data_IF_479870076132
#
_entry.id   IF_479870076132
#
_cell.length_a   1.000
_cell.length_b   1.000
_cell.length_c   1.000
_cell.angle_alpha   90.00
_cell.angle_beta   90.00
_cell.angle_gamma   90.00
#
_symmetry.space_group_name_H-M   'P 1'
#
loop_
_entity.id
_entity.type
_entity.pdbx_description
1 polymer ?
#
# COMPACT_ATOMS: atom_id res chain seq x y z
N UNK A 1 -27.67 14.10 9.63
CA UNK A 1 -27.97 13.88 8.20
C UNK A 1 -26.73 14.02 7.30
N UNK A 2 -26.35 12.96 7.15
CA UNK A 2 -25.42 13.13 6.37
C UNK A 2 -26.05 13.49 4.57
N UNK A 3 -25.08 14.21 3.19
CA UNK A 3 -26.10 14.11 2.36
C UNK A 3 -25.78 13.28 1.55
N UNK A 4 -26.49 13.14 0.70
CA UNK A 4 -26.52 11.63 -0.43
C UNK A 4 -25.97 11.69 -1.82
N UNK A 5 -25.27 12.62 -2.43
CA UNK A 5 -24.47 12.70 -3.14
C UNK A 5 -23.08 12.71 -3.56
N UNK A 6 -22.59 11.39 -3.50
CA UNK A 6 -21.11 10.82 -3.89
C UNK A 6 -21.73 11.62 -5.57
N UNK A 7 -21.23 12.28 -6.03
CA UNK A 7 -20.79 12.70 -7.35
C UNK A 7 -20.18 11.32 -7.78
N UNK A 8 -21.02 10.79 -8.90
CA UNK A 8 -20.50 9.86 -9.75
C UNK A 8 -18.94 9.75 -10.74
N UNK A 9 -18.12 9.99 -9.83
CA UNK A 9 -16.48 9.36 -10.25
C UNK A 9 -16.43 8.69 -11.05
N UNK A 10 -15.91 8.07 -12.42
CA UNK A 10 -15.61 7.20 -13.32
C UNK A 10 -15.19 5.84 -11.73
N UNK A 11 -16.14 4.90 -11.78
CA UNK A 11 -15.47 3.84 -11.48
C UNK A 11 -14.85 3.55 -11.44
N UNK A 12 -14.02 3.52 -10.26
CA UNK A 12 -12.34 1.97 -10.28
C UNK A 12 -12.97 1.16 -10.29
N UNK A 13 -12.46 0.34 -11.05
CA UNK A 13 -12.54 -0.97 -11.34
C UNK A 13 -11.34 -1.55 -10.92
N UNK A 14 -11.68 -3.15 -10.54
CA UNK A 14 -10.83 -4.10 -10.03
C UNK A 14 -10.86 -4.82 -10.88
N UNK A 15 -9.73 -5.26 -11.66
CA UNK A 15 -9.27 -6.05 -12.80
C UNK A 15 -8.90 -7.35 -12.59
N UNK A 16 -7.81 -7.42 -12.09
CA UNK A 16 -7.02 -8.64 -12.28
C UNK A 16 -6.15 -8.80 -10.81
N UNK A 17 -5.79 -10.11 -10.64
CA UNK A 17 -4.82 -10.03 -9.51
C UNK A 17 -3.92 -11.45 -10.42
N UNK A 18 -3.01 -11.40 -9.52
CA UNK A 18 -1.08 -12.46 -10.43
C UNK A 18 -0.92 -12.74 -8.92
N UNK A 19 -1.13 -14.49 -8.81
CA UNK A 19 -0.08 -14.91 -7.50
C UNK A 19 1.00 -14.84 -7.96
N UNK A 20 1.81 -14.03 -6.74
CA UNK A 20 3.55 -14.29 -6.67
C UNK A 20 4.07 -15.96 -7.11
N UNK A 21 5.16 -16.19 -8.19
CA UNK A 21 5.95 -17.42 -8.31
C UNK A 21 6.59 -17.66 -7.21
N UNK A 22 7.36 -18.99 -7.20
CA UNK A 22 7.41 -19.30 -6.25
C UNK A 22 9.25 -18.55 -5.77
N UNK A 23 10.12 -17.63 -7.04
CA UNK A 23 10.98 -16.81 -6.51
C UNK A 23 10.07 -15.49 -6.18
N UNK A 24 9.41 -14.85 -6.22
CA UNK A 24 9.06 -13.72 -5.84
C UNK A 24 8.39 -13.89 -4.50
N UNK A 25 7.46 -15.16 -4.19
CA UNK A 25 7.67 -15.41 -2.63
C UNK A 25 8.54 -15.51 -2.06
N UNK A 26 9.64 -16.39 -2.55
CA UNK A 26 10.96 -16.33 -1.86
C UNK A 26 11.46 -15.40 -1.45
N UNK A 27 11.71 -14.28 -2.18
CA UNK A 27 12.19 -12.85 -2.50
C UNK A 27 11.09 -11.86 -1.48
N UNK A 28 10.05 -11.96 -1.14
CA UNK A 28 9.03 -11.29 -0.43
C UNK A 28 9.43 -11.58 0.82
N UNK A 29 9.40 -13.29 1.10
CA UNK A 29 10.05 -13.31 2.30
C UNK A 29 11.74 -12.72 3.28
N UNK A 30 12.34 -13.23 1.86
CA UNK A 30 14.01 -12.46 2.30
C UNK A 30 13.82 -10.87 2.45
N UNK A 31 12.79 -10.21 1.86
CA UNK A 31 12.89 -8.87 2.25
C UNK A 31 11.86 -8.15 3.11
N UNK A 32 11.37 -9.21 3.88
CA UNK A 32 9.86 -9.16 5.12
C UNK A 32 11.44 -9.02 6.13
N UNK A 33 10.73 -7.84 7.59
CA UNK A 33 11.25 -8.31 8.72
C UNK A 33 12.05 -9.25 8.90
N UNK A 34 13.35 -9.49 9.85
CA UNK A 34 14.12 -8.72 10.24
C UNK A 34 14.47 -7.09 9.64
N UNK A 35 14.40 -6.27 9.93
CA UNK A 35 15.61 -5.56 9.58
C UNK A 35 17.10 -5.64 9.11
N UNK A 36 17.66 -5.86 8.03
CA UNK A 36 19.26 -6.18 7.76
C UNK A 36 20.07 -5.03 7.04
N UNK A 37 20.33 -4.57 7.77
CA UNK A 37 21.34 -2.75 7.29
C UNK A 37 21.86 -3.54 5.45
N UNK A 38 21.73 -3.66 5.03
CA UNK A 38 22.78 -3.65 3.70
C UNK A 38 23.82 -2.84 3.07
N UNK A 39 23.82 -1.44 3.69
CA UNK A 39 25.02 -0.67 3.35
C UNK A 39 25.61 0.19 4.58
N UNK A 40 26.66 1.23 4.25
CA UNK A 40 27.29 1.73 5.46
C UNK A 40 26.17 2.43 6.27
N UNK A 41 26.82 2.44 7.38
CA UNK A 41 28.28 2.22 8.08
C UNK A 41 27.77 1.04 8.45
N UNK A 42 29.07 0.06 8.15
CA UNK A 42 29.54 -1.15 8.15
C UNK A 42 29.91 -1.57 9.67
N UNK A 43 30.01 -2.84 10.34
CA UNK A 43 30.13 -2.86 11.85
C UNK A 43 32.00 -3.36 11.50
N UNK A 44 32.12 -3.45 10.50
CA UNK A 44 33.13 -4.26 10.37
C UNK A 44 33.77 -4.38 8.97
N UNK A 45 35.07 -4.57 8.64
CA UNK A 45 35.67 -4.70 7.85
C UNK A 45 35.53 -5.19 6.31
N UNK A 46 35.17 -6.59 6.47
CA UNK A 46 34.29 -7.58 5.88
C UNK A 46 32.96 -7.32 5.29
N UNK A 47 32.11 -6.37 6.22
CA UNK A 47 31.18 -5.73 5.32
C UNK A 47 31.45 -4.87 4.59
N UNK A 48 32.26 -3.95 4.81
CA UNK A 48 32.85 -3.21 3.38
C UNK A 48 32.94 -4.23 2.34
N UNK A 49 34.09 -5.02 2.57
CA UNK A 49 34.95 -5.64 0.83
C UNK A 49 33.72 -6.47 0.19
N UNK A 50 32.39 -6.76 1.00
CA UNK A 50 31.13 -7.85 0.60
C UNK A 50 30.29 -6.55 -0.03
N UNK A 51 29.86 -5.06 0.21
CA UNK A 51 29.50 -4.17 -0.25
C UNK A 51 30.26 -3.64 -1.41
N UNK A 52 31.59 -3.86 -1.19
CA UNK A 52 32.00 -3.39 -2.80
C UNK A 52 31.64 -4.58 -4.13
N UNK A 53 32.07 -5.78 -3.61
CA UNK A 53 32.32 -6.42 -4.43
C UNK A 53 30.92 -6.82 -5.01
N UNK A 54 29.40 -6.76 -3.99
CA UNK A 54 28.15 -6.74 -4.54
C UNK A 54 27.85 -5.55 -5.61
N UNK A 55 28.77 -4.44 -5.72
CA UNK A 55 28.48 -2.97 -6.29
C UNK A 55 29.33 -2.98 -7.41
N UNK A 56 30.62 -3.76 -7.37
CA UNK A 56 31.19 -4.22 -8.59
C UNK A 56 30.70 -5.01 -9.31
N UNK A 57 29.89 -6.34 -8.80
CA UNK A 57 28.54 -6.85 -9.24
C UNK A 57 27.46 -6.78 -10.41
N UNK A 58 26.95 -5.54 -9.18
CA UNK A 58 26.18 -4.89 -9.91
C UNK A 58 26.61 -4.19 -11.40
N UNK A 59 27.65 -3.35 -11.49
CA UNK A 59 27.79 -2.80 -12.04
C UNK A 59 28.91 -3.79 -13.60
N UNK A 60 28.88 -4.77 -13.36
CA UNK A 60 29.59 -5.52 -14.08
C UNK A 60 28.05 -6.15 -14.60
N UNK A 61 26.82 -6.59 -14.10
CA UNK A 61 25.70 -6.78 -14.69
C UNK A 61 24.83 -6.36 -15.87
N UNK A 62 24.77 -4.88 -15.03
CA UNK A 62 24.43 -3.79 -15.83
C UNK A 62 25.04 -3.54 -17.34
N UNK A 63 26.70 -3.62 -17.21
CA UNK A 63 27.46 -3.24 -18.34
C UNK A 63 27.22 -4.47 -19.73
N UNK A 64 26.77 -5.17 -19.22
CA UNK A 64 26.12 -6.57 -20.09
C UNK A 64 24.45 -7.08 -20.27
N UNK A 65 23.96 -5.04 -19.89
CA UNK A 65 22.88 -5.13 -20.36
C UNK A 65 21.34 -6.22 -19.38
N UNK A 66 22.45 -6.67 -18.19
CA UNK A 66 21.00 -7.58 -17.19
C UNK A 66 20.65 -7.06 -16.04
N UNK A 67 19.58 -7.10 -15.80
CA UNK A 67 19.55 -6.28 -14.16
C UNK A 67 20.79 -6.42 -12.76
N UNK A 68 20.55 -5.69 -12.28
CA UNK A 68 21.64 -5.03 -11.67
C UNK A 68 22.09 -6.61 -10.60
N UNK A 69 20.76 -7.11 -9.81
CA UNK A 69 20.73 -8.56 -9.23
C UNK A 69 19.65 -9.25 -9.72
N UNK A 70 19.69 -10.60 -9.32
CA UNK A 70 18.57 -11.66 -9.47
C UNK A 70 17.18 -11.43 -8.92
N UNK A 71 17.45 -10.47 -7.90
CA UNK A 71 16.08 -9.83 -7.34
C UNK A 71 15.31 -8.97 -8.36
N UNK A 72 16.22 -7.64 -8.64
CA UNK A 72 15.39 -7.32 -9.99
C UNK A 72 14.79 -7.69 -10.47
N UNK A 73 15.59 -8.57 -11.24
CA UNK A 73 14.92 -9.58 -12.36
C UNK A 73 13.52 -10.68 -12.01
N UNK A 74 13.48 -10.27 -10.67
CA UNK A 74 12.35 -11.10 -9.92
C UNK A 74 11.52 -10.47 -9.97
N UNK A 75 11.30 -8.76 -9.30
CA UNK A 75 10.21 -7.93 -9.37
C UNK A 75 10.17 -7.45 -10.82
N UNK A 76 10.82 -7.00 -12.09
CA UNK A 76 10.69 -7.54 -13.16
C UNK A 76 9.91 -7.98 -13.63
N UNK A 77 9.63 -9.27 -13.52
CA UNK A 77 9.04 -10.04 -13.78
C UNK A 77 7.22 -10.40 -13.43
N UNK A 78 7.53 -9.80 -12.30
CA UNK A 78 6.29 -9.51 -11.99
C UNK A 78 5.52 -8.65 -12.19
N UNK A 79 6.19 -7.02 -12.67
CA UNK A 79 6.24 -6.14 -13.08
C UNK A 79 5.43 -5.98 -14.42
N UNK A 80 6.18 -7.11 -14.96
CA UNK A 80 6.12 -7.15 -16.62
C UNK A 80 4.64 -8.12 -17.23
N UNK A 81 4.45 -8.93 -15.96
CA UNK A 81 2.88 -9.70 -15.55
C UNK A 81 1.84 -8.81 -15.30
N UNK A 82 1.93 -7.77 -14.50
CA UNK A 82 1.25 -7.19 -13.98
C UNK A 82 0.07 -6.08 -15.17
N UNK A 83 1.44 -5.48 -16.22
CA UNK A 83 1.36 -4.49 -17.13
C UNK A 83 0.98 -5.72 -17.98
N UNK A 84 1.13 -6.32 -18.92
CA UNK A 84 0.51 -7.25 -19.62
C UNK A 84 -0.63 -7.32 -19.56
N UNK A 85 -1.38 -8.03 -17.97
CA UNK A 85 -2.67 -7.94 -17.93
C UNK A 85 -3.32 -6.67 -17.67
N UNK A 86 -2.89 -5.72 -17.61
CA UNK A 86 -3.35 -4.51 -17.32
C UNK A 86 -4.07 -3.87 -19.07
N UNK A 87 -2.74 -4.07 -19.77
CA UNK A 87 -3.00 -3.88 -21.27
C UNK A 87 -4.25 -4.45 -21.81
N UNK A 88 -4.40 -5.62 -21.37
CA UNK A 88 -5.57 -6.98 -21.68
C UNK A 88 -7.28 -6.34 -20.93
N UNK A 89 -6.98 -5.62 -20.21
CA UNK A 89 -8.03 -5.15 -19.52
C UNK A 89 -8.66 -3.71 -19.85
N UNK A 90 -8.06 -3.00 -20.85
CA UNK A 90 -8.38 -1.65 -21.53
C UNK A 90 -8.36 -1.51 -22.66
N UNK A 91 -8.96 -0.76 -23.79
CA UNK A 91 -8.68 -0.43 -25.08
C UNK A 91 -7.90 0.76 -25.34
N UNK A 92 -7.93 1.37 -24.32
CA UNK A 92 -7.14 2.65 -24.17
C UNK A 92 -5.59 2.38 -23.94
N UNK A 93 -4.80 3.23 -24.65
CA UNK A 93 -3.43 3.28 -24.47
C UNK A 93 -2.95 3.18 -23.21
N UNK A 94 -2.38 2.36 -22.33
CA UNK A 94 -1.71 2.49 -20.97
C UNK A 94 -0.66 3.60 -20.94
N UNK A 95 -0.90 4.37 -20.05
CA UNK A 95 0.23 5.31 -19.78
C UNK A 95 1.48 4.25 -18.99
N UNK A 96 2.94 4.76 -19.84
CA UNK A 96 3.91 3.94 -19.38
C UNK A 96 4.23 4.52 -17.52
N UNK A 97 2.93 5.12 -16.42
CA UNK A 97 3.14 5.96 -15.36
C UNK A 97 2.52 4.70 -14.34
N UNK A 98 2.96 4.41 -13.24
CA UNK A 98 2.39 3.83 -12.44
C UNK A 98 2.24 4.39 -11.19
N UNK A 99 1.35 3.93 -10.15
CA UNK A 99 1.30 4.46 -8.87
C UNK A 99 1.72 2.45 -7.88
N UNK A 100 2.33 2.19 -7.17
CA UNK A 100 2.59 0.95 -6.76
C UNK A 100 3.13 1.27 -5.16
N UNK A 101 1.67 0.72 -4.50
CA UNK A 101 1.24 0.19 -3.07
C UNK A 101 2.66 -0.95 -2.31
N UNK A 102 3.53 -0.86 -1.59
CA UNK A 102 4.07 -1.94 -1.44
C UNK A 102 4.05 -2.12 0.64
N UNK A 103 3.74 -3.27 0.09
CA UNK A 103 4.08 -3.74 2.04
C UNK A 103 5.16 -3.43 3.33
N UNK A 104 5.19 -3.30 3.92
CA UNK A 104 6.18 -3.26 4.94
C UNK A 104 7.89 -4.42 4.77
N UNK A 105 8.09 -3.74 3.77
CA UNK A 105 9.39 -4.57 3.28
C UNK A 105 10.67 -3.87 3.25
N UNK A 106 11.37 -3.71 4.81
CA UNK A 106 12.46 -2.63 5.22
C UNK A 106 13.63 -3.15 4.77
N UNK A 107 13.35 -4.61 4.36
CA UNK A 107 15.23 -4.73 3.49
C UNK A 107 15.11 -4.98 1.70
N UNK A 108 14.25 -4.06 1.34
CA UNK A 108 13.57 -3.80 -0.41
C UNK A 108 14.96 -2.26 -0.53
N UNK A 109 15.68 -2.28 -0.92
CA UNK A 109 16.02 -1.04 -1.71
C UNK A 109 15.47 -0.51 -2.56
N UNK A 110 14.83 0.49 -2.47
CA UNK A 110 13.98 1.18 -3.33
C UNK A 110 14.52 1.56 -4.74
N UNK A 111 15.63 1.84 -5.02
CA UNK A 111 16.68 2.00 -6.24
C UNK A 111 16.21 0.67 -7.31
N UNK A 112 16.15 -0.55 -6.33
CA UNK A 112 15.88 -1.82 -7.03
C UNK A 112 14.81 -2.52 -7.54
N UNK A 113 14.02 -1.66 -6.86
CA UNK A 113 12.73 -1.57 -7.03
C UNK A 113 12.46 -0.60 -8.55
N UNK A 114 12.76 0.82 -8.56
CA UNK A 114 12.81 1.31 -9.31
C UNK A 114 13.86 0.84 -10.85
N UNK A 115 14.69 0.25 -10.49
CA UNK A 115 15.50 -0.28 -11.87
C UNK A 115 14.29 -1.45 -12.12
N UNK A 116 13.79 -2.23 -11.72
CA UNK A 116 12.55 -3.36 -12.12
C UNK A 116 11.70 -2.41 -12.75
N UNK A 117 11.60 -1.37 -12.27
CA UNK A 117 10.10 -0.43 -13.07
C UNK A 117 10.73 -0.50 -14.62
N UNK A 118 11.62 0.75 -14.67
CA UNK A 118 12.51 0.88 -15.94
C UNK A 118 12.94 0.23 -16.68
N UNK A 119 13.32 -1.07 -16.29
CA UNK A 119 13.60 -2.40 -17.16
C UNK A 119 11.98 -3.04 -18.25
N UNK A 120 11.27 -2.44 -17.44
CA UNK A 120 9.76 -2.75 -18.42
C UNK A 120 9.34 -1.60 -18.29
N UNK A 121 9.96 -0.68 -18.92
CA UNK A 121 9.44 0.74 -19.69
C UNK A 121 8.64 1.08 -18.54
N UNK A 122 8.40 0.79 -17.50
CA UNK A 122 7.41 1.60 -16.44
C UNK A 122 8.04 2.96 -15.59
N UNK A 123 7.30 3.97 -15.10
CA UNK A 123 7.82 5.12 -15.08
C UNK A 123 6.64 5.33 -13.70
N UNK A 124 7.58 5.49 -12.60
CA UNK A 124 6.28 5.74 -11.15
C UNK A 124 5.78 7.22 -11.52
N UNK A 125 4.68 7.53 -10.91
CA UNK A 125 4.29 8.90 -10.89
C UNK A 125 4.71 9.62 -9.40
N UNK A 126 5.26 10.65 -9.44
CA UNK A 126 5.92 11.21 -8.04
C UNK A 126 4.29 11.94 -7.69
N UNK A 127 4.48 12.65 -6.83
CA UNK A 127 3.63 13.17 -6.15
C UNK A 127 4.37 14.74 -5.46
N UNK A 128 3.94 15.76 -5.16
CA UNK A 128 4.33 16.56 -5.27
C UNK A 128 4.98 16.50 -3.00
N UNK A 129 3.60 15.90 -2.70
CA UNK A 129 3.72 15.24 -1.41
C UNK A 129 4.58 13.90 -0.80
N UNK A 130 5.06 13.38 -1.78
CA UNK A 130 5.35 11.88 -1.69
C UNK A 130 6.61 11.40 -2.73
N UNK A 131 8.02 11.14 -2.21
CA UNK A 131 8.74 10.86 -3.24
C UNK A 131 9.26 9.67 -2.77
N UNK A 132 8.31 8.43 -2.58
CA UNK A 132 8.75 7.07 -2.64
C UNK A 132 7.65 6.00 -3.02
N UNK A 133 7.26 4.99 -3.10
CA UNK A 133 6.72 3.90 -3.26
C UNK A 133 5.48 3.97 -2.32
N UNK A 134 4.55 4.17 -2.63
CA UNK A 134 3.25 4.06 -1.30
C UNK A 134 3.35 2.98 -0.21
N UNK A 135 3.04 3.34 0.71
CA UNK A 135 3.36 2.19 1.84
C UNK A 135 1.96 1.58 1.31
N UNK A 136 1.78 0.45 1.75
CA UNK A 136 0.06 -0.38 1.62
C UNK A 136 -0.36 0.22 2.53
N UNK A 137 -0.32 0.47 3.62
CA UNK A 137 -1.38 1.23 4.86
C UNK A 137 -1.44 2.27 4.28
N UNK A 138 -1.04 3.90 4.21
CA UNK A 138 -1.36 4.59 2.93
C UNK A 138 -2.38 4.42 2.04
N UNK A 139 -2.28 3.36 0.86
CA UNK A 139 -2.68 3.00 -0.35
C UNK A 139 -4.29 2.43 0.10
N UNK A 140 -3.94 2.14 0.88
CA UNK A 140 -5.34 1.15 1.73
C UNK A 140 -6.28 2.09 2.28
N UNK A 141 -5.87 2.95 3.19
CA UNK A 141 -6.37 4.26 3.52
C UNK A 141 -7.50 5.08 2.58
N UNK A 142 -6.48 5.57 1.48
CA UNK A 142 -6.97 6.24 0.58
C UNK A 142 -8.28 4.89 -0.35
N UNK A 143 -7.96 4.27 -0.66
CA UNK A 143 -8.73 3.33 -0.47
C UNK A 143 -10.31 2.98 -0.44
N UNK A 144 -10.22 3.17 0.93
CA UNK A 144 -11.57 3.41 1.81
C UNK A 144 -12.36 4.76 1.42
N UNK A 145 -11.65 6.09 1.16
CA UNK A 145 -11.87 7.45 0.40
C UNK A 145 -11.21 8.15 1.61
N UNK A 146 -10.53 7.80 2.69
CA UNK A 146 -10.40 8.68 4.52
C UNK A 146 -9.28 9.30 3.71
N UNK A 147 -9.05 10.52 4.59
CA UNK A 147 -7.64 11.03 4.63
C UNK A 147 -7.39 11.60 3.15
N UNK A 148 -8.07 12.11 1.86
CA UNK A 148 -8.03 13.06 0.96
C UNK A 148 -8.46 13.74 0.75
N UNK A 149 -8.24 15.22 0.20
CA UNK A 149 -8.93 16.25 -0.05
C UNK A 149 -9.55 16.24 -1.07
N UNK A 150 -11.01 17.21 -1.10
CA UNK A 150 -11.80 17.20 -2.07
C UNK A 150 -11.20 17.90 -3.26
N UNK A 151 -10.86 19.31 -3.02
CA UNK A 151 -9.99 20.01 -4.13
C UNK A 151 -9.14 19.37 -4.43
N UNK A 152 -8.48 18.38 -5.02
CA UNK A 152 -7.16 18.10 -5.33
C UNK A 152 -6.27 18.42 -6.59
N UNK A 153 -7.23 18.96 -7.14
CA UNK A 153 -7.05 20.01 -8.43
C UNK A 153 -6.35 21.08 -8.06
N UNK A 154 -6.35 21.70 -7.23
CA UNK A 154 -6.22 22.91 -6.51
C UNK A 154 -4.88 22.95 -5.04
N UNK A 155 -3.74 22.77 -5.61
CA UNK A 155 -2.51 22.01 -4.50
C UNK A 155 -2.80 23.17 -3.07
N UNK A 156 -2.94 24.12 -2.83
CA UNK A 156 -3.36 25.02 -2.24
C UNK A 156 -4.41 25.13 -1.49
N UNK A 157 -5.97 24.34 -1.92
CA UNK A 157 -6.71 24.57 -1.46
C UNK A 157 -6.74 22.81 -0.86
N UNK A 158 -6.03 21.58 -1.15
CA UNK A 158 -6.07 20.46 -0.88
C UNK A 158 -5.24 20.71 0.60
N UNK A 159 -4.04 21.13 0.36
CA UNK A 159 -3.43 21.31 1.39
C UNK A 159 -3.62 21.86 2.72
N UNK A 160 -4.64 23.22 2.86
CA UNK A 160 -5.57 23.76 3.74
C UNK A 160 -6.33 23.04 4.37
N UNK A 161 -7.37 22.37 3.41
CA UNK A 161 -8.43 20.91 3.71
C UNK A 161 -7.34 19.89 4.62
N UNK A 162 -6.10 19.22 4.39
CA UNK A 162 -5.52 18.97 5.24
C UNK A 162 -5.04 18.86 6.42
N UNK A 163 -4.85 20.12 6.66
CA UNK A 163 -4.20 20.82 8.02
C UNK A 163 -5.76 20.43 8.76
N UNK A 164 -7.03 20.63 8.20
CA UNK A 164 -7.61 20.57 8.64
C UNK A 164 -7.93 19.41 9.54
N UNK A 165 -7.83 17.91 8.96
CA UNK A 165 -8.04 16.99 9.20
C UNK A 165 -7.56 16.37 10.77
N UNK A 166 -8.85 16.11 11.32
CA UNK A 166 -8.19 15.58 12.94
C UNK A 166 -7.53 14.07 12.39
N UNK A 167 -5.96 14.00 13.13
CA UNK A 167 -5.60 12.73 13.25
C UNK A 167 -6.25 11.70 13.86
N UNK A 168 -6.14 10.43 13.67
CA UNK A 168 -6.85 8.99 13.92
C UNK A 168 -5.88 7.74 13.73
N UNK A 169 -5.78 7.43 15.26
CA UNK A 169 -5.59 5.94 14.94
C UNK A 169 -6.39 5.35 14.22
N UNK A 170 -5.16 4.20 13.11
CA UNK A 170 -5.33 3.54 12.34
C UNK A 170 -5.16 2.00 12.51
N UNK A 171 -5.90 0.94 12.86
CA UNK A 171 -5.73 -0.28 13.19
C UNK A 171 -6.22 -0.95 11.69
N UNK A 172 -4.56 -1.25 11.19
CA UNK A 172 -4.68 -2.26 10.02
C UNK A 172 -4.58 -3.88 10.15
N UNK A 173 -5.29 -4.67 9.39
CA UNK A 173 -5.05 -5.92 9.50
C UNK A 173 -5.29 -6.75 8.26
N UNK A 174 -3.89 -7.16 7.54
CA UNK A 174 -4.02 -7.69 7.15
C UNK A 174 -3.54 -9.28 6.85
N UNK A 175 -4.84 -9.92 6.23
CA UNK A 175 -4.69 -11.63 6.30
C UNK A 175 -4.94 -12.08 4.87
N UNK A 176 -4.03 -12.64 5.13
CA UNK A 176 -3.50 -13.19 3.55
C UNK A 176 -3.54 -15.18 3.56
N UNK A 177 -3.03 -15.87 2.56
CA UNK A 177 -3.16 -17.22 2.78
C UNK A 177 -1.86 -17.67 3.47
N UNK A 178 -0.74 -16.62 3.67
CA UNK A 178 0.45 -16.83 4.03
C UNK A 178 0.55 -16.48 5.31
N UNK A 179 0.14 -15.38 6.22
CA UNK A 179 0.34 -14.49 7.08
C UNK A 179 -0.71 -13.59 7.78
N UNK A 180 -0.64 -13.39 8.45
CA UNK A 180 -0.90 -12.31 9.22
C UNK A 180 -0.47 -10.76 9.85
N UNK A 181 -0.94 -9.98 9.37
CA UNK A 181 -0.13 -8.82 9.65
C UNK A 181 -1.11 -7.80 10.44
N UNK A 182 -0.73 -7.25 11.80
CA UNK A 182 -1.14 -6.25 12.43
C UNK A 182 -0.61 -4.82 12.48
N UNK A 183 -0.88 -3.66 11.82
CA UNK A 183 -0.55 -2.81 11.98
C UNK A 183 -1.46 -1.90 13.05
N UNK A 184 -0.96 -0.85 13.95
CA UNK A 184 -1.39 0.04 14.67
C UNK A 184 -0.13 1.49 13.94
N UNK A 185 -1.17 2.49 13.14
CA UNK A 185 -1.01 3.43 12.93
C UNK A 185 -1.29 4.73 13.94
N UNK A 186 -0.57 5.99 13.05
CA UNK A 186 -1.36 7.30 13.67
C UNK A 186 -1.75 7.81 12.19
N UNK A 187 -2.82 8.26 11.59
CA UNK A 187 -2.98 8.73 10.41
C UNK A 187 -3.74 10.34 10.54
N UNK A 188 -2.60 11.29 9.67
CA UNK A 188 -3.16 12.57 9.48
C UNK A 188 -4.27 12.61 7.95
N UNK A 189 -3.00 12.00 7.24
CA UNK A 189 -4.08 12.09 6.04
C UNK A 189 -3.36 10.74 4.95
N UNK A 190 -4.11 10.85 4.31
CA UNK A 190 -3.68 9.22 3.39
C UNK A 190 -2.06 9.25 2.84
N UNK A 191 -1.32 10.56 2.83
CA UNK A 191 -0.10 10.80 2.74
C UNK A 191 1.06 10.21 3.93
N UNK A 192 0.45 11.03 4.70
CA UNK A 192 1.04 11.19 6.39
C UNK A 192 0.23 10.14 6.97
N UNK A 193 0.90 8.73 7.06
CA UNK A 193 0.61 7.76 8.08
C UNK A 193 2.30 7.63 8.84
N UNK A 194 2.24 7.40 10.28
CA UNK A 194 3.14 6.82 11.33
C UNK A 194 2.90 5.45 11.43
N UNK A 195 3.73 4.52 11.40
CA UNK A 195 3.62 3.31 12.21
C UNK A 195 3.94 3.47 13.72
N UNK A 196 2.83 3.10 14.42
CA UNK A 196 3.11 3.27 15.86
C UNK A 196 3.49 1.88 16.42
N UNK A 197 3.19 0.67 15.68
CA UNK A 197 3.72 -0.97 15.95
C UNK A 197 3.39 -2.05 14.82
N UNK A 198 3.97 -2.85 14.64
CA UNK A 198 4.07 -3.61 13.64
C UNK A 198 4.43 -5.45 14.14
N UNK A 199 3.47 -5.66 13.51
CA UNK A 199 3.37 -7.25 13.98
C UNK A 199 2.83 -8.47 12.78
N UNK A 200 3.97 -9.26 12.58
CA UNK A 200 3.75 -10.12 11.36
C UNK A 200 3.85 -11.31 11.65
N UNK A 201 3.03 -12.47 11.36
CA UNK A 201 2.81 -13.80 12.51
C UNK A 201 2.81 -14.87 10.97
N UNK A 202 4.00 -15.55 10.45
CA UNK A 202 3.57 -16.25 9.27
C UNK A 202 2.94 -17.65 9.67
N UNK A 203 2.78 -18.04 10.73
CA UNK A 203 2.02 -18.85 11.37
C UNK A 203 0.34 -19.12 11.62
N UNK A 204 -0.29 -17.84 11.42
CA UNK A 204 -1.57 -17.54 11.31
C UNK A 204 -1.62 -17.06 9.81
N UNK A 205 -1.47 -17.60 8.95
CA UNK A 205 -1.98 -17.73 7.51
C UNK A 205 -3.18 -18.72 7.43
N UNK A 206 -3.72 -17.82 6.32
CA UNK A 206 -5.07 -18.92 6.43
C UNK A 206 -4.73 -20.13 5.71
N UNK A 207 -3.89 -20.51 5.00
CA UNK A 207 -2.98 -21.54 4.83
C UNK A 207 -3.21 -22.69 5.78
N UNK A 208 -2.47 -22.31 6.87
CA UNK A 208 -2.16 -23.00 8.02
C UNK A 208 -3.21 -23.42 8.60
N UNK A 209 -4.63 -22.97 8.36
CA UNK A 209 -5.93 -23.43 8.93
C UNK A 209 -5.68 -25.03 9.71
N UNK A 210 -5.25 -26.07 8.31
CA UNK A 210 -5.46 -27.49 8.83
C UNK A 210 -4.42 -27.92 9.45
N UNK A 211 -3.15 -27.26 9.73
CA UNK A 211 -2.24 -27.81 11.11
C UNK A 211 -3.13 -27.43 12.16
N UNK A 212 -4.30 -26.50 12.55
CA UNK A 212 -4.34 -26.47 14.01
C UNK A 212 -6.17 -27.05 14.57
N UNK A 213 -6.17 -26.95 15.36
CA UNK A 213 -7.33 -27.09 16.23
C UNK A 213 -8.36 -25.68 15.05
N UNK A 214 -8.98 -25.92 14.62
CA UNK A 214 -9.89 -24.50 14.02
C UNK A 214 -10.29 -23.70 15.03
N UNK A 215 -11.03 -24.04 16.31
CA UNK A 215 -11.02 -23.11 17.40
C UNK A 215 -9.85 -22.43 18.15
N UNK A 216 -8.67 -23.00 18.70
CA UNK A 216 -7.85 -22.53 19.20
C UNK A 216 -6.73 -21.56 18.00
N UNK A 217 -7.04 -21.92 16.71
CA UNK A 217 -6.12 -20.89 15.79
C UNK A 217 -6.71 -19.51 15.37
N UNK A 218 -8.49 -19.19 15.43
CA UNK A 218 -9.11 -18.07 16.10
C UNK A 218 -8.79 -17.32 16.67
N UNK A 219 -8.87 -18.26 18.43
CA UNK A 219 -9.00 -17.77 19.79
C UNK A 219 -7.65 -16.92 19.62
N UNK A 220 -6.50 -17.23 19.09
CA UNK A 220 -5.52 -17.10 19.03
C UNK A 220 -5.05 -15.54 18.26
N UNK A 221 -6.03 -15.55 17.02
CA UNK A 221 -5.97 -14.09 16.16
C UNK A 221 -6.64 -13.17 17.09
N UNK A 222 -7.33 -13.65 17.64
CA UNK A 222 -8.36 -12.77 18.16
C UNK A 222 -7.38 -12.06 19.83
N UNK A 223 -6.84 -13.24 20.03
CA UNK A 223 -5.84 -12.64 21.43
C UNK A 223 -4.67 -11.33 20.95
N UNK A 224 -4.16 -11.55 19.39
CA UNK A 224 -3.22 -10.98 19.30
C UNK A 224 -3.63 -9.64 18.83
N UNK A 225 -4.72 -9.58 18.18
CA UNK A 225 -5.51 -8.03 17.94
C UNK A 225 -5.38 -7.22 18.90
N UNK A 226 -5.90 -7.95 19.67
CA UNK A 226 -6.63 -7.78 21.60
C UNK A 226 -5.51 -6.81 22.28
N UNK A 227 -4.52 -8.10 22.18
CA UNK A 227 -2.94 -7.74 22.45
C UNK A 227 -2.60 -6.06 22.32
N UNK A 228 -2.49 -6.53 20.57
CA UNK A 228 -1.82 -4.84 19.73
C UNK A 228 -2.29 -3.54 20.46
N UNK A 229 -4.20 -3.73 20.21
CA UNK A 229 -4.58 -2.62 20.96
C UNK A 229 -4.42 -2.43 22.22
N UNK A 230 -4.23 -3.28 23.15
CA UNK A 230 -3.73 -2.85 24.77
C UNK A 230 -2.98 -2.50 24.92
N UNK A 231 -1.28 -3.07 24.48
CA UNK A 231 -0.23 -2.46 24.81
C UNK A 231 -0.12 -1.35 24.47
N UNK A 232 -0.49 -0.54 22.84
CA UNK A 232 -0.06 0.26 22.71
C UNK A 232 -1.16 1.56 23.47
N UNK A 233 -2.31 1.40 23.92
CA UNK A 233 -3.30 2.38 24.46
C UNK A 233 -3.75 2.76 23.56
N UNK A 234 -4.15 1.90 22.23
CA UNK A 234 -4.95 2.72 21.06
C UNK A 234 -6.32 3.25 20.94
N UNK A 235 -6.49 4.09 20.87
CA UNK A 235 -7.57 4.96 21.04
C UNK A 235 -8.24 4.62 19.38
N UNK A 236 -8.30 3.10 18.60
CA UNK A 236 -8.79 3.12 17.09
C UNK A 236 -9.81 4.21 16.88
N UNK A 237 -9.76 4.95 15.90
CA UNK A 237 -10.69 5.22 15.12
C UNK A 237 -10.74 5.00 13.93
N UNK A 238 -10.35 4.12 13.51
CA UNK A 238 -10.36 3.81 11.86
C UNK A 238 -10.18 2.17 11.88
N UNK A 239 -10.75 1.02 11.14
CA UNK A 239 -10.14 -0.02 10.85
C UNK A 239 -9.89 -0.50 9.38
N UNK A 240 -8.48 -0.59 8.98
CA UNK A 240 -8.40 -1.29 7.61
C UNK A 240 -8.54 -2.96 7.66
N UNK A 241 -9.24 -3.45 6.51
CA UNK A 241 -9.44 -5.22 6.44
C UNK A 241 -7.95 -5.14 5.04
N UNK A 242 -7.39 -5.67 4.64
CA UNK A 242 -6.43 -5.89 3.64
C UNK A 242 -6.24 -7.05 3.38
N UNK A 243 -6.19 -8.01 2.35
CA UNK A 243 -5.63 -9.42 1.73
C UNK A 243 -6.55 -10.24 1.34
N UNK A 244 -6.30 -11.16 1.02
CA UNK A 244 -7.46 -11.81 0.11
C UNK A 244 -8.13 -12.73 0.84
N UNK A 245 -7.76 -13.28 1.84
CA UNK A 245 -8.03 -14.08 2.98
C UNK A 245 -8.95 -13.34 4.43
N UNK A 246 -9.05 -11.24 4.05
CA UNK A 246 -9.84 -10.71 5.08
C UNK A 246 -10.95 -10.87 4.89
N UNK A 247 -11.80 -11.57 3.95
CA UNK A 247 -13.20 -11.69 4.05
C UNK A 247 -13.69 -12.91 3.99
N UNK A 248 -13.06 -14.20 4.51
CA UNK A 248 -13.40 -14.98 5.23
C UNK A 248 -14.18 -15.31 6.76
N UNK A 249 -15.05 -15.73 6.48
CA UNK A 249 -16.28 -15.80 7.67
C UNK A 249 -15.84 -15.81 8.98
N UNK A 250 -15.20 -16.83 9.04
CA UNK A 250 -14.62 -17.26 10.69
C UNK A 250 -13.63 -16.07 11.19
N UNK A 251 -12.64 -15.49 10.12
CA UNK A 251 -11.93 -14.44 10.18
C UNK A 251 -12.78 -13.18 10.84
N UNK A 252 -13.40 -13.17 9.66
CA UNK A 252 -14.42 -11.83 10.00
C UNK A 252 -14.95 -11.69 11.33
N UNK A 253 -15.83 -12.64 11.78
CA UNK A 253 -16.46 -12.95 12.74
C UNK A 253 -15.39 -13.35 14.16
N UNK A 254 -13.78 -13.25 14.11
CA UNK A 254 -12.69 -13.16 14.97
C UNK A 254 -12.49 -11.89 15.35
N UNK A 255 -12.29 -10.79 13.55
CA UNK A 255 -12.29 -9.65 13.96
C UNK A 255 -13.38 -9.12 14.69
N UNK A 256 -14.79 -9.16 14.82
CA UNK A 256 -15.90 -8.76 15.28
C UNK A 256 -15.83 -9.22 16.77
N UNK A 257 -15.33 -10.36 16.99
CA UNK A 257 -15.76 -10.70 18.54
C UNK A 257 -13.85 -10.01 19.28
N UNK A 258 -13.25 -9.64 18.57
CA UNK A 258 -11.63 -8.93 19.42
C UNK A 258 -12.31 -7.49 19.50
N UNK A 259 -12.87 -7.04 18.43
CA UNK A 259 -13.16 -5.51 18.59
C UNK A 259 -14.06 -5.31 19.64
N UNK A 260 -15.15 -6.33 19.95
CA UNK A 260 -16.20 -6.90 20.60
C UNK A 260 -15.45 -6.01 22.32
N UNK A 261 -14.59 -7.10 22.47
CA UNK A 261 -13.88 -6.68 23.48
C UNK A 261 -12.95 -5.67 24.02
N UNK A 262 -12.85 -4.72 23.19
CA UNK A 262 -12.03 -3.95 23.01
C UNK A 262 -13.34 -2.29 22.49
N UNK A 263 -14.52 -2.82 22.88
CA UNK A 263 -15.69 -2.17 22.95
C UNK A 263 -15.32 -0.96 21.28
N UNK A 264 -14.85 -1.51 20.48
CA UNK A 264 -14.69 -1.12 19.48
C UNK A 264 -15.49 -1.39 18.11
N UNK A 265 -17.18 -1.67 18.76
CA UNK A 265 -17.89 -2.36 17.56
C UNK A 265 -18.20 -1.68 16.33
N UNK A 266 -18.36 -0.21 16.68
CA UNK A 266 -18.75 1.03 15.56
C UNK A 266 -17.88 0.68 14.67
N UNK A 267 -16.43 0.26 14.53
CA UNK A 267 -15.58 0.11 13.47
C UNK A 267 -15.89 -0.89 12.53
N UNK A 268 -17.09 -1.78 12.66
CA UNK A 268 -17.47 -3.03 12.14
C UNK A 268 -18.37 -2.41 10.97
N UNK A 269 -19.10 -1.45 11.25
CA UNK A 269 -20.38 -0.56 10.19
C UNK A 269 -19.78 -0.39 8.48
N UNK A 270 -18.21 0.40 8.71
CA UNK A 270 -17.69 0.71 7.39
C UNK A 270 -17.39 -0.32 6.53
N UNK A 271 -17.39 -1.44 7.10
CA UNK A 271 -17.48 -3.13 6.47
C UNK A 271 -18.14 -3.75 5.65
N UNK A 272 -19.11 -3.44 5.96
CA UNK A 272 -20.44 -3.62 5.61
C UNK A 272 -20.88 -3.28 3.95
N UNK A 273 -20.24 -2.52 3.80
CA UNK A 273 -19.99 -1.61 2.81
C UNK A 273 -20.49 -2.55 1.28
N UNK A 274 -21.62 -2.88 0.42
CA UNK A 274 -21.40 -3.51 -0.48
C UNK A 274 -20.71 -3.47 -1.50
N UNK A 275 -20.14 -4.76 -2.50
CA UNK A 275 -18.65 -4.18 -2.81
C UNK A 275 -17.50 -3.97 -2.65
N UNK A 276 -17.37 -3.90 -1.10
CA UNK A 276 -16.15 -4.10 -0.28
C UNK A 276 -15.42 -5.44 -0.96
N UNK A 277 -14.19 -4.75 -1.46
CA UNK A 277 -12.99 -5.77 -1.39
C UNK A 277 -11.72 -5.84 -0.75
N UNK A 278 -11.30 -6.60 0.02
CA UNK A 278 -9.95 -6.40 1.08
C UNK A 278 -9.50 -6.40 0.44
N UNK A 279 -8.92 -7.58 -0.69
CA UNK A 279 -7.97 -8.07 -1.62
C UNK A 279 -7.53 -6.52 -2.55
N UNK A 280 -8.32 -5.86 -2.78
CA UNK A 280 -8.28 -4.72 -4.10
C UNK A 280 -7.80 -3.36 -3.08
N UNK A 281 -7.93 -3.38 -1.95
CA UNK A 281 -8.34 -2.28 -1.42
C UNK A 281 -7.19 -1.33 -1.19
N UNK A 282 -5.38 -1.78 -1.47
CA UNK A 282 -4.64 -0.64 -1.36
C UNK A 282 -4.43 -0.55 -2.97
N UNK A 283 -5.11 -1.28 -4.06
CA UNK A 283 -5.31 -1.05 -5.34
C UNK A 283 -5.77 -0.05 -5.74
N UNK A 284 -7.04 -0.30 -5.30
CA UNK A 284 -8.25 1.17 -4.93
C UNK A 284 -7.67 2.13 -4.97
N UNK A 285 -6.72 2.39 -3.47
CA UNK A 285 -6.29 4.00 -3.49
C UNK A 285 -4.94 4.01 -3.76
N UNK A 286 -4.18 3.16 -4.70
CA UNK A 286 -3.43 3.66 -5.68
C UNK A 286 -3.78 3.95 -6.35
N UNK A 287 -4.52 3.62 -7.16
CA UNK A 287 -4.91 4.06 -8.18
C UNK A 287 -5.74 5.88 -8.21
N UNK A 288 -6.28 5.75 -6.86
CA UNK A 288 -7.14 7.16 -6.63
C UNK A 288 -5.98 8.12 -6.61
N UNK A 289 -4.75 7.77 -5.61
CA UNK A 289 -3.83 8.67 -5.60
C UNK A 289 -3.03 8.62 -6.93
N UNK A 290 -2.92 7.86 -8.14
CA UNK A 290 -2.66 7.73 -9.53
C UNK A 290 -3.29 9.03 -9.87
N UNK A 291 -4.14 9.22 -9.97
CA UNK A 291 -5.76 9.93 -10.64
C UNK A 291 -4.95 11.36 -9.99
N UNK A 292 -4.54 11.76 -8.48
CA UNK A 292 -4.98 12.88 -7.91
C UNK A 292 -3.41 13.05 -8.54
N UNK A 293 -2.13 12.15 -8.54
CA UNK A 293 -1.12 12.74 -8.62
C UNK A 293 -0.76 13.07 -9.98
N UNK A 294 -1.56 12.60 -11.28
CA UNK A 294 -1.49 12.99 -12.34
C UNK A 294 -2.09 14.66 -12.85
N UNK A 295 -2.81 15.08 -11.64
CA UNK A 295 -3.90 16.61 -11.63
C UNK A 295 -2.97 17.27 -10.71
N UNK A 296 -2.04 16.86 -10.09
CA UNK A 296 -1.19 17.74 -9.16
C UNK A 296 0.52 17.64 -9.57
N UNK A 297 0.86 17.81 -10.63
CA UNK A 297 2.37 16.92 -11.37
C UNK A 297 3.56 17.53 -10.31
N UNK A 298 4.14 16.65 -10.22
CA UNK A 298 5.72 17.59 -8.87
C UNK A 298 6.19 18.55 -9.86
N UNK A 299 6.36 20.01 -9.06
CA UNK A 299 6.92 21.10 -9.31
C UNK A 299 6.23 22.34 -9.79
N UNK A 300 4.53 21.99 -9.51
CA UNK A 300 3.58 22.93 -10.17
C UNK A 300 3.20 23.17 -8.88
N UNK A 301 3.67 24.68 -8.08
CA UNK A 301 3.30 25.34 -7.08
C UNK A 301 2.43 26.04 -7.90
N UNK A 302 1.54 26.21 -8.25
CA UNK A 302 0.55 27.17 -9.03
C UNK A 302 0.82 28.33 -9.36
N UNK A 303 2.13 28.50 -10.33
CA UNK A 303 2.82 29.21 -11.25
C UNK A 303 1.64 29.36 -12.18
N UNK A 304 1.74 30.66 -13.35
CA UNK A 304 1.10 30.72 -14.65
C UNK A 304 1.61 29.45 -15.27
N UNK A 305 2.42 29.33 -14.86
CA UNK A 305 3.35 28.27 -16.17
C UNK A 305 2.84 26.78 -16.26
N UNK A 306 1.49 26.46 -15.16
CA UNK A 306 1.33 25.58 -14.60
C UNK A 306 -0.20 25.42 -15.47
N UNK A 307 -0.74 26.30 -15.87
CA UNK A 307 -1.95 26.61 -17.09
C UNK A 307 -1.90 25.65 -18.11
N UNK A 308 -0.76 24.76 -18.20
CA UNK A 308 -0.86 24.11 -19.98
C UNK A 308 -0.59 22.59 -19.22
N UNK A 309 -0.26 22.27 -18.10
CA UNK A 309 0.39 20.68 -17.48
C UNK A 309 -0.50 20.28 -17.19
N UNK A 310 -1.84 20.99 -16.54
CA UNK A 310 -3.17 20.26 -15.60
C UNK A 310 -3.71 19.56 -16.30
N UNK A 311 -3.94 18.49 -16.43
CA UNK A 311 -5.27 17.71 -16.77
C UNK A 311 -6.24 18.21 -15.49
N UNK A 312 -7.05 18.69 -16.28
CA UNK A 312 -8.01 19.01 -14.91
C UNK A 312 -8.50 18.08 -14.44
N UNK A 313 -8.65 17.82 -12.55
CA UNK A 313 -9.52 17.11 -12.39
C UNK A 313 -10.97 17.28 -12.52
N UNK A 314 -12.18 16.52 -11.85
CA UNK A 314 -13.57 16.75 -12.19
C UNK A 314 -13.69 17.34 -11.31
N UNK A 315 -12.92 17.70 -10.57
CA UNK A 315 -13.20 19.22 -9.93
C UNK A 315 -13.14 20.52 -9.67
N UNK A 316 -12.43 20.63 -10.70
CA UNK A 316 -11.93 21.88 -12.28
C UNK A 316 -13.84 22.32 -12.72
N UNK A 317 -14.34 21.18 -12.59
CA UNK A 317 -15.60 21.53 -13.43
C UNK A 317 -16.72 21.96 -12.59
N UNK A 318 -16.47 22.18 -10.90
CA UNK A 318 -17.83 22.33 -10.73
C UNK A 318 -17.94 24.19 -10.29
N UNK A 319 -16.74 24.82 -10.48
CA UNK A 319 -16.87 25.96 -10.21
C UNK A 319 -17.65 26.94 -11.18
N UNK A 320 -18.53 26.68 -12.65
CA UNK A 320 -19.09 27.19 -13.28
C UNK A 320 -20.73 27.54 -12.98
N UNK A 321 -20.96 26.96 -12.03
CA UNK A 321 -22.68 27.19 -12.14
C UNK A 321 -22.92 27.95 -11.01
#
# INVERSE_FOLDING_TARGET
>A
MLPKDRVTSEILKNHFKIDGDEKYKDLMKRLSPPYHRQGPPFDNPLGEIKWDYEQFQRKLRRARGLPSTPDIETIQNMLSNLYNLALTATDEPLLYNFVASIPSLPNLVFADFEEAAQNVNLTRLNSYKYFGPLRQVNAAYAGTGLGLCKHWGDVLKCDEEEQLMSPTQVLTISYTKEELVLEASYAVNAHWIYGEAYQRYTEYGFSHLQEYKSADFWDQIEKRITTLVKANGMKVGELLLIGESAEEKEFLETVWRALGKLELGHLWAPLQVPGFKAEFMAARGSAEMAKRWQGEPYGCLEGDWCEGNRKPGDDAMEEET
#
